data_IF_130111446588
#
_entry.id   IF_130111446588
#
_cell.length_a   1.000
_cell.length_b   1.000
_cell.length_c   1.000
_cell.angle_alpha   90.00
_cell.angle_beta   90.00
_cell.angle_gamma   90.00
#
_symmetry.space_group_name_H-M   'P 1'
#
loop_
_entity.id
_entity.type
_entity.pdbx_description
1 polymer ?
#
# COMPACT_ATOMS: atom_id res chain seq x y z
N UNK A 1 15.00 5.49 -8.74
CA UNK A 1 13.80 5.09 -9.26
C UNK A 1 12.79 6.34 -9.87
N UNK A 2 13.26 7.64 -9.01
CA UNK A 2 12.38 8.74 -9.53
C UNK A 2 12.81 9.37 -10.52
N UNK A 3 13.85 9.11 -10.78
CA UNK A 3 14.14 9.75 -12.24
C UNK A 3 14.10 9.12 -13.12
N UNK A 4 13.35 7.79 -13.08
CA UNK A 4 13.14 7.02 -14.63
C UNK A 4 10.97 7.16 -14.32
N UNK A 5 10.68 8.29 -13.62
CA UNK A 5 8.90 8.65 -13.87
C UNK A 5 8.82 9.83 -13.63
N UNK A 6 8.38 10.61 -15.05
CA UNK A 6 7.93 11.87 -14.89
C UNK A 6 6.81 12.41 -13.43
N UNK A 7 6.58 11.17 -13.19
CA UNK A 7 4.95 11.55 -12.12
C UNK A 7 5.44 10.67 -10.78
N UNK A 8 5.36 11.59 -9.90
CA UNK A 8 5.95 10.67 -8.46
C UNK A 8 5.16 10.09 -7.55
N UNK A 9 3.95 10.18 -8.37
CA UNK A 9 2.60 8.96 -7.84
C UNK A 9 2.90 7.65 -8.63
N UNK A 10 3.39 7.55 -9.67
CA UNK A 10 3.71 6.49 -10.58
C UNK A 10 4.59 5.99 -10.14
N UNK A 11 5.67 6.36 -9.42
CA UNK A 11 7.03 6.17 -8.77
C UNK A 11 6.97 5.57 -7.28
N UNK A 12 5.87 5.96 -6.46
CA UNK A 12 5.55 5.72 -5.47
C UNK A 12 4.55 4.04 -5.77
N UNK A 13 3.70 4.06 -6.23
CA UNK A 13 3.01 3.39 -6.80
C UNK A 13 4.29 1.84 -7.31
N UNK A 14 5.17 2.17 -8.10
CA UNK A 14 5.71 0.84 -8.68
C UNK A 14 6.69 0.32 -7.66
N UNK A 15 7.25 1.45 -6.44
CA UNK A 15 7.94 1.14 -5.59
C UNK A 15 6.92 -0.11 -4.48
N UNK A 16 6.31 0.32 -4.37
CA UNK A 16 4.92 -0.28 -3.67
C UNK A 16 4.42 -1.89 -4.25
N UNK A 17 4.62 -1.84 -5.62
CA UNK A 17 4.36 -3.00 -6.58
C UNK A 17 5.38 -3.70 -6.15
N UNK A 18 7.09 -3.50 -6.25
CA UNK A 18 8.29 -3.83 -6.53
C UNK A 18 8.59 -4.39 -5.08
N UNK A 19 8.70 -3.60 -4.10
CA UNK A 19 8.98 -4.15 -2.74
C UNK A 19 8.25 -4.54 -1.92
N UNK A 20 7.09 -3.65 -1.26
CA UNK A 20 6.29 -4.21 -0.40
C UNK A 20 4.76 -5.61 -1.09
N UNK A 21 4.69 -5.20 -2.00
CA UNK A 21 3.63 -6.20 -2.40
C UNK A 21 3.74 -7.61 -2.32
N UNK A 22 5.11 -7.57 -3.32
CA UNK A 22 5.69 -9.88 -2.79
C UNK A 22 5.34 -9.81 -1.21
N UNK A 23 5.86 -9.01 -0.43
CA UNK A 23 5.98 -9.70 0.75
C UNK A 23 4.33 -9.43 1.24
N UNK A 24 3.78 -8.91 1.25
CA UNK A 24 1.84 -8.90 1.46
C UNK A 24 1.20 -9.95 0.49
N UNK A 25 1.65 -10.48 -0.46
CA UNK A 25 1.32 -11.97 -1.24
C UNK A 25 1.85 -12.77 -0.84
N UNK A 26 2.56 -12.84 0.00
CA UNK A 26 3.64 -14.17 0.32
C UNK A 26 2.77 -14.37 1.68
N UNK A 27 2.70 -13.55 2.21
CA UNK A 27 2.00 -13.60 4.28
C UNK A 27 0.88 -14.14 3.56
N UNK A 28 -0.47 -13.35 2.76
CA UNK A 28 -1.43 -14.13 2.56
C UNK A 28 -1.59 -15.15 1.98
N UNK A 29 -0.70 -15.45 1.17
CA UNK A 29 -0.37 -16.80 0.13
C UNK A 29 -0.71 -17.75 1.35
N UNK A 30 0.69 -17.69 2.40
CA UNK A 30 0.90 -18.76 3.23
C UNK A 30 -0.03 -18.91 4.09
N UNK A 31 -0.64 -17.90 4.89
CA UNK A 31 -2.08 -17.92 5.62
C UNK A 31 -3.33 -18.56 5.31
N UNK A 32 -3.72 -18.18 3.78
CA UNK A 32 -5.02 -19.15 3.17
C UNK A 32 -4.47 -20.19 2.57
N UNK A 33 -3.22 -20.67 2.57
CA UNK A 33 -2.72 -22.19 2.16
C UNK A 33 -2.44 -23.11 3.60
N UNK A 34 -2.41 -22.52 4.77
CA UNK A 34 -2.49 -23.37 5.77
C UNK A 34 -3.93 -23.92 6.30
N UNK A 35 -4.70 -23.31 5.53
CA UNK A 35 -6.32 -23.67 5.76
C UNK A 35 -6.79 -23.91 4.21
N UNK A 36 -5.93 -24.39 3.33
CA UNK A 36 -6.74 -25.24 2.39
C UNK A 36 -7.42 -24.37 1.01
N UNK A 37 -7.10 -23.22 1.46
CA UNK A 37 -7.96 -21.88 0.41
C UNK A 37 -6.81 -21.34 -0.46
N UNK A 38 -7.08 -21.19 -1.67
CA UNK A 38 -6.29 -20.49 -2.50
C UNK A 38 -7.06 -18.92 -2.27
N UNK A 39 -5.13 -18.06 -2.47
CA UNK A 39 -5.66 -16.72 -2.55
C UNK A 39 -5.66 -15.93 -3.86
N UNK A 40 -6.76 -15.79 -4.52
CA UNK A 40 -6.49 -15.20 -5.92
C UNK A 40 -6.67 -13.61 -5.85
N UNK A 41 -5.86 -13.07 -6.84
CA UNK A 41 -5.75 -12.06 -6.65
C UNK A 41 -6.23 -10.69 -7.48
N UNK A 42 -7.31 -10.62 -8.09
CA UNK A 42 -8.06 -10.21 -9.47
C UNK A 42 -7.09 -8.92 -10.19
N UNK A 43 -6.70 -8.41 -8.97
CA UNK A 43 -6.24 -6.89 -9.52
C UNK A 43 -4.63 -6.44 -9.58
N UNK A 44 -3.83 -8.28 -9.64
CA UNK A 44 -2.29 -8.42 -9.59
C UNK A 44 -2.82 -8.72 -11.49
N UNK A 45 -3.56 -9.15 -12.45
CA UNK A 45 -3.65 -9.50 -13.80
C UNK A 45 -2.77 -8.28 -14.53
N UNK A 46 -2.20 -8.51 -15.58
CA UNK A 46 -1.06 -7.76 -15.64
C UNK A 46 -1.62 -6.85 -16.79
N UNK A 47 -2.82 -7.18 -17.27
CA UNK A 47 -3.82 -5.80 -18.08
C UNK A 47 -3.97 -4.84 -17.16
N UNK A 48 -4.46 -5.01 -16.00
CA UNK A 48 -5.11 -4.39 -14.69
C UNK A 48 -3.65 -3.09 -14.38
N UNK A 49 -2.37 -4.16 -14.07
CA UNK A 49 -1.16 -3.52 -13.83
C UNK A 49 -0.57 -2.63 -14.70
N UNK A 50 -0.83 -3.02 -15.80
CA UNK A 50 -0.62 -2.15 -17.52
C UNK A 50 -1.23 -0.97 -17.44
N UNK A 51 -2.50 -1.08 -17.26
CA UNK A 51 -3.80 -0.11 -17.40
C UNK A 51 -3.52 1.00 -16.13
N UNK A 52 -3.09 0.41 -14.87
CA UNK A 52 -2.83 1.47 -13.52
C UNK A 52 -1.96 2.55 -13.78
N UNK A 53 -0.50 1.49 -14.40
CA UNK A 53 0.13 2.24 -14.72
C UNK A 53 0.38 3.94 -15.86
N UNK A 54 -0.69 3.13 -16.86
CA UNK A 54 -0.81 4.20 -18.00
C UNK A 54 -1.32 5.42 -17.65
N UNK A 55 -2.08 5.32 -16.17
CA UNK A 55 -3.08 6.64 -16.25
C UNK A 55 -2.11 7.25 -15.56
N UNK A 56 -2.45 8.87 -15.76
CA UNK A 56 -1.47 9.52 -14.86
C UNK A 56 -2.08 10.11 -13.87
N UNK A 57 -1.21 10.74 -12.69
CA UNK A 57 -1.83 10.66 -11.49
C UNK A 57 -2.96 10.99 -11.31
N UNK A 58 -3.46 12.37 -11.71
CA UNK A 58 -4.87 13.07 -11.89
C UNK A 58 -6.17 12.42 -12.02
N UNK A 59 -6.01 11.15 -12.80
CA UNK A 59 -6.91 10.31 -13.45
C UNK A 59 -7.04 9.04 -11.72
N UNK A 60 -6.06 8.72 -11.00
CA UNK A 60 -6.02 8.31 -9.92
C UNK A 60 -6.45 8.85 -8.60
N UNK A 61 -5.80 9.54 -8.03
CA UNK A 61 -6.03 10.62 -6.83
C UNK A 61 -6.27 12.00 -7.70
N UNK A 62 -7.30 12.52 -6.20
CA UNK A 62 -7.31 13.95 -6.58
C UNK A 62 -7.64 14.05 -4.53
N UNK A 63 -7.85 15.56 -4.63
CA UNK A 63 -7.56 15.97 -3.00
C UNK A 63 -8.50 15.43 -2.10
N UNK A 64 -9.44 14.59 -2.68
CA UNK A 64 -10.66 13.96 -2.30
C UNK A 64 -10.44 12.57 -1.83
N UNK A 65 -10.51 12.11 -2.96
CA UNK A 65 -10.45 10.79 -3.41
C UNK A 65 -9.33 10.18 -3.97
N UNK A 66 -9.11 8.95 -2.81
CA UNK A 66 -8.14 7.80 -3.88
C UNK A 66 -9.15 7.02 -4.64
N UNK A 67 -8.53 6.35 -5.69
CA UNK A 67 -8.37 4.84 -6.29
C UNK A 67 -10.09 5.64 -7.62
N UNK A 68 -9.99 6.85 -7.74
CA UNK A 68 -10.65 7.38 -8.61
C UNK A 68 -11.44 6.25 -9.86
N UNK A 69 -10.40 5.72 -10.95
CA UNK A 69 -11.17 4.76 -11.95
C UNK A 69 -12.25 3.77 -11.17
N UNK A 70 -12.03 3.06 -9.80
CA UNK A 70 -12.45 2.05 -9.69
C UNK A 70 -14.37 2.92 -8.79
N UNK A 71 -14.02 4.60 -8.36
CA UNK A 71 -15.08 4.81 -7.50
C UNK A 71 -16.20 5.24 -8.65
N UNK A 72 -15.15 5.54 -9.56
CA UNK A 72 -15.82 6.08 -11.13
C UNK A 72 -17.29 5.01 -11.47
N UNK A 73 -15.91 3.61 -11.90
CA UNK A 73 -16.93 2.20 -12.22
C UNK A 73 -18.07 1.91 -11.08
N UNK A 74 -17.89 1.89 -10.22
CA UNK A 74 -18.95 1.97 -8.82
C UNK A 74 -20.09 2.96 -9.05
N UNK A 75 -19.92 3.79 -9.16
CA UNK A 75 -21.05 5.30 -9.78
C UNK A 75 -21.74 4.77 -10.79
N UNK A 76 -20.96 4.14 -11.95
CA UNK A 76 -21.63 3.89 -13.18
C UNK A 76 -22.23 2.85 -12.95
N UNK A 77 -22.17 1.78 -12.12
CA UNK A 77 -22.78 0.52 -11.97
C UNK A 77 -23.86 0.68 -10.85
N UNK A 78 -24.14 1.94 -10.23
CA UNK A 78 -24.98 2.66 -9.13
C UNK A 78 -24.53 1.87 -7.94
N UNK A 79 -23.84 1.89 -7.52
CA UNK A 79 -23.18 0.77 -6.62
C UNK A 79 -22.66 2.14 -5.37
N UNK A 80 -23.41 3.17 -5.21
CA UNK A 80 -23.02 4.64 -4.72
C UNK A 80 -22.64 4.84 -3.40
N UNK A 81 -22.70 3.78 -2.57
CA UNK A 81 -22.10 3.64 -0.98
C UNK A 81 -21.28 2.98 -1.03
N UNK A 82 -20.76 2.29 -1.28
CA UNK A 82 -19.19 1.55 -1.97
C UNK A 82 -18.16 2.36 -2.30
N UNK A 83 -18.61 3.48 -3.41
CA UNK A 83 -18.23 4.55 -3.73
C UNK A 83 -18.09 5.64 -3.16
N UNK A 84 -18.67 6.07 -2.05
CA UNK A 84 -18.48 7.21 -1.17
C UNK A 84 -17.60 6.79 -0.29
N UNK A 85 -17.45 5.26 0.01
CA UNK A 85 -16.80 5.03 0.96
C UNK A 85 -15.43 5.34 1.64
N UNK A 86 -15.10 6.21 2.59
CA UNK A 86 -13.57 6.07 3.05
C UNK A 86 -12.41 5.06 3.16
N UNK A 87 -11.75 5.44 2.36
CA UNK A 87 -10.14 3.88 2.41
C UNK A 87 -10.29 4.09 4.19
N UNK A 88 -9.99 2.31 4.74
CA UNK A 88 -9.99 2.47 6.25
C UNK A 88 -8.75 1.55 5.59
N UNK A 89 -7.65 1.99 6.41
CA UNK A 89 -6.29 0.56 6.49
C UNK A 89 -6.78 -0.68 7.17
N UNK A 90 -6.22 -1.48 7.09
CA UNK A 90 -6.20 -2.22 7.90
C UNK A 90 -6.07 -1.92 9.20
N UNK A 91 -6.82 -1.93 10.41
CA UNK A 91 -6.55 -1.26 11.36
C UNK A 91 -6.45 -2.62 12.61
N UNK A 92 -5.21 -2.97 12.70
CA UNK A 92 -5.11 -3.75 13.95
C UNK A 92 -4.89 -3.23 15.44
N UNK A 93 -5.79 -3.69 16.03
CA UNK A 93 -6.26 -3.21 17.21
C UNK A 93 -4.82 -3.30 18.40
N UNK A 94 -3.43 -2.55 18.61
CA UNK A 94 -2.51 -3.05 18.91
C UNK A 94 -2.46 -2.89 20.73
N UNK A 95 -3.60 -1.85 20.86
CA UNK A 95 -3.93 -0.91 22.42
C UNK A 95 -4.72 -2.31 22.99
N UNK A 96 -5.52 -3.58 22.57
CA UNK A 96 -6.05 -4.52 23.18
C UNK A 96 -4.86 -5.61 23.60
N UNK A 97 -3.77 -5.57 22.71
CA UNK A 97 -2.86 -6.68 23.02
C UNK A 97 -1.87 -6.12 23.74
N UNK A 98 -1.19 -4.86 23.72
CA UNK A 98 -0.15 -4.29 24.82
C UNK A 98 -0.85 -3.19 25.47
N UNK A 99 -1.10 -2.92 26.71
CA UNK A 99 -1.73 -2.24 27.72
C UNK A 99 -1.09 -0.47 27.77
N UNK A 100 -0.14 -0.62 26.67
CA UNK A 100 0.39 0.50 26.21
C UNK A 100 0.13 1.45 24.93
N UNK A 101 -0.45 2.13 25.24
CA UNK A 101 -0.95 3.30 24.00
C UNK A 101 0.87 3.32 23.18
N UNK A 102 0.93 3.73 22.21
CA UNK A 102 1.85 4.02 21.49
C UNK A 102 3.49 3.36 21.82
N UNK A 103 3.52 1.91 22.38
CA UNK A 103 4.86 1.84 22.45
C UNK A 103 5.87 1.04 21.35
N UNK A 104 5.20 0.87 20.63
CA UNK A 104 5.02 -0.32 19.31
C UNK A 104 5.50 0.77 18.13
N UNK A 105 4.81 2.10 17.86
CA UNK A 105 5.07 2.80 16.68
C UNK A 105 6.22 3.61 17.14
N UNK A 106 6.44 3.92 18.50
CA UNK A 106 7.73 4.96 19.01
C UNK A 106 8.46 4.08 18.99
N UNK A 107 8.52 2.47 19.12
CA UNK A 107 9.69 1.73 19.10
C UNK A 107 10.07 1.37 17.71
N UNK A 108 9.59 1.27 16.84
CA UNK A 108 9.64 0.85 15.25
C UNK A 108 10.47 2.29 15.12
N UNK A 109 10.04 3.78 14.86
CA UNK A 109 10.63 4.43 14.28
C UNK A 109 11.86 5.34 15.01
N UNK A 110 12.40 4.76 16.65
CA UNK A 110 13.17 5.24 17.23
C UNK A 110 14.48 3.87 16.95
N UNK A 111 14.40 2.63 16.27
CA UNK A 111 14.74 1.35 16.05
C UNK A 111 15.16 1.91 14.20
N UNK A 112 14.32 2.39 13.46
CA UNK A 112 14.92 2.86 12.11
C UNK A 112 15.39 4.08 12.10
N UNK A 113 15.31 5.31 13.16
CA UNK A 113 15.86 6.35 13.21
C UNK A 113 17.54 6.12 14.00
N UNK A 114 17.53 4.87 14.38
CA UNK A 114 18.96 4.57 15.25
C UNK A 114 19.54 3.69 14.00
N UNK A 115 19.35 3.10 13.39
CA UNK A 115 19.75 2.12 12.17
C UNK A 115 20.14 3.51 10.88
N UNK A 116 19.59 4.27 10.73
CA UNK A 116 19.83 5.22 9.77
C UNK A 116 20.79 6.32 10.24
N UNK A 117 21.05 6.36 11.32
CA UNK A 117 22.06 7.48 12.05
C UNK A 117 23.38 6.65 11.57
N UNK A 118 23.65 5.51 12.10
CA UNK A 118 24.56 4.47 12.14
C UNK A 118 24.93 4.06 10.80
N UNK A 119 24.40 3.91 9.78
CA UNK A 119 24.54 3.65 8.08
C UNK A 119 25.01 5.30 7.78
N UNK A 120 24.83 6.21 8.25
CA UNK A 120 25.28 7.67 7.84
C UNK A 120 26.28 8.14 8.48
N UNK A 121 26.44 7.64 9.46
CA UNK A 121 28.14 7.98 10.54
C UNK A 121 29.45 7.34 9.75
N UNK A 122 28.74 5.88 8.73
CA UNK A 122 29.82 5.04 8.44
C UNK A 122 29.73 5.56 6.85
N UNK A 123 29.43 6.76 6.64
CA UNK A 123 30.09 7.20 5.02
C UNK A 123 30.53 8.32 4.58
N UNK A 124 30.61 8.66 6.45
CA UNK A 124 31.64 10.21 6.57
C UNK A 124 33.02 10.22 7.24
N UNK A 125 33.42 8.63 7.22
CA UNK A 125 35.29 8.03 6.83
C UNK A 125 35.64 7.46 5.95
#
# INVERSE_FOLDING_TARGET
IFEKFDDPINAMGYIDFKYVMPSLLQMGDRMASAHGIENRCPYLDKRIIQFAFSLPSYEKIDSYYQKKPLRNLLIKKKLFLPAKKEKKGLVFNFNKWHNKKDLFRAKYFKTINKIWKKSNSQKSN
#
